data_IF_547973715188
#
_entry.id   IF_547973715188
#
_cell.length_a   1.000
_cell.length_b   1.000
_cell.length_c   1.000
_cell.angle_alpha   90.00
_cell.angle_beta   90.00
_cell.angle_gamma   90.00
#
_symmetry.space_group_name_H-M   'P 1'
#
loop_
_entity.id
_entity.type
_entity.pdbx_description
1 polymer ?
#
# COMPACT_ATOMS: atom_id res chain seq x y z
N UNK A 1 15.20 8.48 5.46
CA UNK A 1 13.94 8.38 5.45
C UNK A 1 13.27 8.53 4.08
N UNK A 2 12.90 7.76 3.12
CA UNK A 2 12.27 8.21 2.54
C UNK A 2 10.88 9.04 2.36
N UNK A 3 10.65 9.72 1.72
CA UNK A 3 9.66 10.99 1.97
C UNK A 3 8.27 10.05 1.29
N UNK A 4 7.46 9.73 2.74
CA UNK A 4 6.20 8.62 2.41
C UNK A 4 4.97 9.56 1.61
N UNK A 5 5.30 11.06 1.59
CA UNK A 5 4.33 11.95 1.08
C UNK A 5 4.01 11.90 -0.20
N UNK A 6 4.91 11.22 -1.17
CA UNK A 6 4.68 10.76 -2.40
C UNK A 6 3.89 9.79 -2.69
N UNK A 7 3.72 8.97 -1.59
CA UNK A 7 2.30 7.81 -1.44
C UNK A 7 0.74 8.75 -1.19
N UNK A 8 0.80 9.75 -0.91
CA UNK A 8 -0.47 10.28 -0.49
C UNK A 8 -1.70 10.54 -2.02
N UNK A 9 -2.40 9.92 -1.60
CA UNK A 9 -3.24 9.90 -2.29
C UNK A 9 -4.69 11.24 -1.82
N UNK A 10 -4.08 12.58 -3.20
CA UNK A 10 -4.47 13.54 -2.92
C UNK A 10 -6.16 14.07 -3.22
N UNK A 11 -6.09 13.47 -4.48
CA UNK A 11 -7.93 13.52 -4.77
C UNK A 11 -8.77 11.94 -4.44
N UNK A 12 -10.39 12.46 -4.18
CA UNK A 12 -10.75 11.46 -3.36
C UNK A 12 -10.91 10.61 -4.97
N UNK A 13 -10.69 8.99 -4.41
CA UNK A 13 -10.74 8.06 -5.57
C UNK A 13 -12.39 8.10 -5.60
N UNK A 14 -13.12 7.58 -6.72
CA UNK A 14 -14.81 7.25 -6.57
C UNK A 14 -14.44 5.69 -6.34
N UNK A 15 -15.20 5.56 -4.78
CA UNK A 15 -15.57 4.00 -4.75
C UNK A 15 -16.75 3.96 -4.38
N UNK A 16 -17.34 3.09 -4.43
CA UNK A 16 -18.97 3.05 -4.08
C UNK A 16 -18.95 1.53 -3.13
N UNK A 17 -19.31 1.70 -2.11
CA UNK A 17 -20.08 1.34 -0.97
C UNK A 17 -20.97 -0.21 -1.20
N UNK A 18 -20.89 -1.27 -1.03
CA UNK A 18 -21.40 -2.53 -1.17
C UNK A 18 -22.57 -2.57 0.25
N UNK A 19 -21.80 -2.74 1.54
CA UNK A 19 -22.19 -3.29 2.25
C UNK A 19 -21.69 -2.33 3.67
N UNK A 20 -20.78 -2.91 4.89
CA UNK A 20 -19.90 -2.58 5.94
C UNK A 20 -18.88 -2.22 5.91
N UNK A 21 -18.01 -2.44 4.67
CA UNK A 21 -16.93 -2.34 4.87
C UNK A 21 -15.84 -1.33 4.86
N UNK A 22 -16.28 -0.16 4.90
CA UNK A 22 -15.81 1.11 5.12
C UNK A 22 -15.65 1.17 6.93
N UNK A 23 -16.75 0.95 7.87
CA UNK A 23 -16.73 0.72 9.40
C UNK A 23 -16.11 -0.15 9.41
N UNK A 24 -16.08 -1.40 9.19
CA UNK A 24 -15.27 -2.53 9.90
C UNK A 24 -14.00 -2.52 8.95
N UNK A 25 -12.98 -1.78 8.26
CA UNK A 25 -11.85 -1.11 7.80
C UNK A 25 -11.47 -0.34 8.33
N UNK A 26 -12.37 0.57 9.33
CA UNK A 26 -11.77 1.94 9.89
C UNK A 26 -11.62 1.54 12.18
N UNK A 27 -12.65 0.35 12.03
CA UNK A 27 -12.67 0.01 13.36
C UNK A 27 -11.18 -1.52 13.25
N UNK A 28 -10.85 -1.99 11.79
CA UNK A 28 -9.49 -2.75 12.08
C UNK A 28 -8.47 -1.60 11.89
N UNK A 29 -8.66 -0.40 11.35
CA UNK A 29 -7.20 0.40 11.58
C UNK A 29 -6.75 1.16 12.49
N UNK A 30 -7.86 1.16 13.50
CA UNK A 30 -7.97 1.96 15.00
C UNK A 30 -6.70 0.71 16.11
N UNK A 31 -7.17 -0.26 15.78
CA UNK A 31 -6.59 -1.03 16.27
C UNK A 31 -5.18 -2.06 15.91
N UNK A 32 -4.94 -1.44 14.64
CA UNK A 32 -3.89 -1.85 13.84
C UNK A 32 -4.05 -3.47 13.49
N UNK A 33 -5.10 -3.72 13.31
CA UNK A 33 -5.30 -5.39 12.75
C UNK A 33 -5.02 -5.75 11.20
N UNK A 34 -4.14 -6.36 11.10
CA UNK A 34 -3.80 -6.83 9.91
C UNK A 34 -5.41 -7.49 9.08
N UNK A 35 -5.50 -7.16 7.25
CA UNK A 35 -6.50 -6.88 6.53
C UNK A 35 -6.29 -7.87 5.48
N UNK A 36 -6.82 -9.04 5.23
CA UNK A 36 -6.88 -9.65 4.01
C UNK A 36 -8.63 -9.06 2.90
N UNK A 37 -8.32 -9.19 1.97
CA UNK A 37 -9.10 -8.50 0.56
C UNK A 37 -9.44 -9.74 -0.17
N UNK A 38 -10.64 -10.49 -0.24
CA UNK A 38 -10.71 -11.64 -0.29
C UNK A 38 -12.15 -11.06 -1.73
N UNK A 39 -12.09 -11.69 -3.18
CA UNK A 39 -12.98 -11.66 -3.64
C UNK A 39 -12.60 -11.44 -5.61
N UNK A 40 -13.33 -11.66 -6.24
CA UNK A 40 -13.09 -12.00 -7.70
C UNK A 40 -12.05 -10.94 -8.26
N UNK A 41 -11.26 -11.21 -9.34
CA UNK A 41 -10.63 -9.87 -9.72
C UNK A 41 -12.18 -8.91 -11.04
N UNK A 42 -11.25 -7.29 -10.61
CA UNK A 42 -12.10 -6.61 -10.97
C UNK A 42 -13.36 -6.13 -10.38
N UNK A 43 -13.05 -6.75 -9.09
CA UNK A 43 -14.52 -6.32 -7.87
C UNK A 43 -14.24 -5.11 -7.00
N UNK A 44 -13.43 -4.41 -7.14
CA UNK A 44 -12.53 -3.37 -6.61
C UNK A 44 -11.90 -3.39 -5.45
N UNK A 45 -11.33 -4.64 -5.11
CA UNK A 45 -10.13 -4.42 -4.11
C UNK A 45 -9.49 -3.41 -3.83
N UNK A 46 -8.83 -3.09 -4.91
CA UNK A 46 -7.84 -2.19 -4.72
C UNK A 46 -8.11 -0.60 -4.49
N UNK A 47 -9.09 -0.91 -5.27
CA UNK A 47 -9.96 0.71 -5.48
C UNK A 47 -10.68 1.07 -3.83
N UNK A 48 -11.30 -0.01 -3.26
CA UNK A 48 -11.40 -0.08 -1.75
C UNK A 48 -10.33 0.29 -0.83
N UNK A 49 -8.77 -0.35 -0.92
CA UNK A 49 -7.91 0.19 -0.35
C UNK A 49 -7.21 1.70 -0.31
N UNK A 50 -7.45 2.22 -1.82
CA UNK A 50 -6.76 3.41 -2.49
C UNK A 50 -8.14 4.86 -1.58
N UNK A 51 -9.75 4.42 -1.61
CA UNK A 51 -10.39 4.93 -1.10
C UNK A 51 -10.38 5.18 0.39
N UNK A 52 -9.59 3.94 0.99
CA UNK A 52 -9.72 4.07 2.73
C UNK A 52 -8.15 4.92 2.91
N UNK A 53 -7.19 4.36 1.93
CA UNK A 53 -5.85 5.17 2.37
C UNK A 53 -5.94 7.29 2.21
N UNK A 54 -6.95 7.65 0.92
CA UNK A 54 -7.18 8.89 1.20
C UNK A 54 -7.99 9.39 2.41
N UNK A 55 -9.09 8.59 2.78
CA UNK A 55 -10.61 9.26 3.50
C UNK A 55 -9.28 8.79 4.63
N UNK A 56 -8.47 8.15 5.42
CA UNK A 56 -7.34 8.27 6.27
C UNK A 56 -6.40 9.05 6.59
N UNK A 57 -6.09 10.08 5.39
CA UNK A 57 -5.30 10.84 5.19
C UNK A 57 -3.56 10.15 5.21
N UNK A 58 -3.91 8.77 4.63
CA UNK A 58 -2.55 7.92 4.75
C UNK A 58 -1.56 7.84 3.18
N UNK A 59 -0.21 7.72 3.24
CA UNK A 59 -0.10 7.10 2.16
C UNK A 59 -0.28 5.83 2.12
N UNK A 60 -0.11 5.60 0.53
CA UNK A 60 -0.41 3.80 0.08
C UNK A 60 0.79 3.20 -0.56
N UNK A 61 1.39 3.09 -0.03
CA UNK A 61 2.61 2.05 -0.86
C UNK A 61 1.67 0.73 -1.31
N UNK A 62 1.88 0.53 -2.64
CA UNK A 62 1.51 -0.83 -3.13
C UNK A 62 2.31 -1.57 -3.81
N UNK A 63 2.54 -2.42 -3.69
CA UNK A 63 3.68 -3.69 -4.35
C UNK A 63 3.08 -4.78 -5.07
N UNK A 64 3.55 -4.83 -6.22
CA UNK A 64 2.47 -5.86 -7.28
C UNK A 64 3.09 -6.80 -6.93
N UNK A 65 2.77 -7.75 -6.22
CA UNK A 65 3.59 -9.41 -5.90
C UNK A 65 3.57 -10.05 -7.50
N UNK A 66 4.22 -10.77 -7.72
CA UNK A 66 4.52 -12.00 -8.86
C UNK A 66 5.83 -13.06 -7.83
N UNK A 67 5.64 -13.80 -8.98
CA UNK A 67 6.47 -15.67 -8.05
C UNK A 67 8.22 -15.06 -8.58
N UNK A 68 8.80 -13.77 -9.15
CA UNK A 68 10.46 -14.21 -8.52
C UNK A 68 10.58 -12.53 -8.50
N UNK A 69 9.58 -12.71 -6.71
CA UNK A 69 9.99 -11.68 -6.32
C UNK A 69 10.22 -11.97 -4.60
N UNK A 70 11.57 -11.50 -4.75
CA UNK A 70 12.76 -11.49 -3.12
C UNK A 70 12.15 -10.92 -2.30
N UNK A 71 12.36 -11.53 -1.15
CA UNK A 71 12.38 -10.62 0.25
C UNK A 71 13.02 -9.41 0.15
N UNK A 72 14.60 -9.30 -0.58
CA UNK A 72 15.10 -8.01 -0.64
C UNK A 72 14.24 -7.18 -1.71
N UNK A 73 13.61 -7.14 -2.56
CA UNK A 73 12.68 -6.27 -3.39
C UNK A 73 11.99 -5.47 -2.40
N UNK A 74 11.33 -5.96 -1.08
CA UNK A 74 10.91 -5.22 -0.04
C UNK A 74 11.53 -4.37 1.21
N UNK A 75 12.47 -5.12 1.68
CA UNK A 75 13.13 -4.37 2.42
C UNK A 75 14.65 -3.49 2.21
N UNK A 76 15.15 -4.04 1.08
CA UNK A 76 15.77 -2.86 0.54
C UNK A 76 17.59 -3.67 -0.30
N UNK A 77 18.35 -3.22 -0.74
CA UNK A 77 19.41 -3.91 -1.31
C UNK A 77 20.58 -2.90 -1.20
N UNK A 78 21.93 -3.43 -1.71
CA UNK A 78 23.15 -2.73 -1.88
C UNK A 78 23.18 -2.78 -3.54
N UNK A 79 23.14 -1.71 -3.81
CA UNK A 79 23.76 -1.16 -4.52
C UNK A 79 25.43 -0.18 -5.71
N UNK A 80 25.74 -0.56 -6.76
CA UNK A 80 26.88 -0.45 -7.05
C UNK A 80 26.84 1.27 -7.60
N UNK A 81 27.98 2.20 -6.81
CA UNK A 81 27.78 3.58 -7.32
C UNK A 81 29.32 3.64 -7.44
N UNK A 82 29.54 4.63 -8.18
CA UNK A 82 30.89 5.41 -8.66
C UNK A 82 31.79 5.30 -7.42
N UNK A 83 31.04 5.75 -6.40
CA UNK A 83 32.11 5.97 -5.09
C UNK A 83 31.65 4.95 -4.07
N UNK A 84 31.34 4.05 -4.76
CA UNK A 84 31.04 2.34 -3.78
C UNK A 84 29.94 1.87 -3.74
N UNK A 85 29.60 1.30 -3.21
CA UNK A 85 28.87 0.21 -2.57
C UNK A 85 27.47 1.20 -1.33
N UNK A 86 26.81 1.62 -1.77
CA UNK A 86 25.34 2.19 -0.91
C UNK A 86 23.84 0.96 -1.03
N UNK A 87 24.04 1.48 -0.06
CA UNK A 87 21.85 0.92 0.86
C UNK A 87 21.13 1.44 -0.21
N UNK A 88 20.02 1.29 -1.08
CA UNK A 88 18.54 1.54 -1.01
C UNK A 88 17.92 0.63 -0.30
N UNK A 89 17.02 1.53 0.21
CA UNK A 89 15.74 0.95 0.62
C UNK A 89 14.66 0.30 -0.15
N UNK A 90 13.69 -0.69 0.64
CA UNK A 90 12.90 -0.81 -0.19
C UNK A 90 11.58 0.26 -0.59
N UNK A 91 10.40 -0.59 -0.98
CA UNK A 91 8.94 0.48 -1.46
C UNK A 91 8.70 0.84 -0.32
#
# INVERSE_FOLDING_TARGET
MHDATQYIIKDAPYYEAVGKEIEYYEAAYNVRMPMMLKGPTGCGKSRFVEYMAWKLGKPLITVACNEDMTASDLVGRFLLDKDGTKWQDGP
#
